data_IF_189815701789
#
_entry.id   IF_189815701789
#
_cell.length_a   1.000
_cell.length_b   1.000
_cell.length_c   1.000
_cell.angle_alpha   90.00
_cell.angle_beta   90.00
_cell.angle_gamma   90.00
#
_symmetry.space_group_name_H-M   'P 1'
#
loop_
_entity.id
_entity.type
_entity.pdbx_description
1 polymer ?
#
# COMPACT_ATOMS: atom_id res chain seq x y z
N UNK A 1 -6.84 2.25 -7.39
CA UNK A 1 -7.50 1.22 -6.65
C UNK A 1 -8.55 1.23 -5.91
N UNK A 2 -7.98 2.20 -4.79
CA UNK A 2 -8.74 2.83 -3.52
C UNK A 2 -10.16 4.01 -3.86
N UNK A 3 -10.48 4.56 -4.67
CA UNK A 3 -11.42 5.06 -5.57
C UNK A 3 -12.13 4.48 -6.21
N UNK A 4 -11.86 3.18 -7.03
CA UNK A 4 -13.01 2.14 -7.10
C UNK A 4 -13.55 1.19 -6.60
N UNK A 5 -12.66 0.92 -5.29
CA UNK A 5 -12.83 0.21 -4.23
C UNK A 5 -14.11 0.35 -3.31
N UNK A 6 -13.88 1.80 -3.09
CA UNK A 6 -14.85 2.60 -2.13
C UNK A 6 -15.72 3.46 -2.76
N UNK A 7 -15.71 3.46 -4.46
CA UNK A 7 -16.95 4.14 -5.07
C UNK A 7 -17.01 5.52 -4.72
N UNK A 8 -15.47 6.41 -4.62
CA UNK A 8 -15.21 7.79 -4.25
C UNK A 8 -14.45 8.09 -5.18
N UNK A 9 -14.58 9.47 -5.07
CA UNK A 9 -13.84 10.20 -6.51
C UNK A 9 -12.78 11.02 -4.94
N UNK A 10 -11.79 10.68 -5.46
CA UNK A 10 -10.45 11.37 -4.61
C UNK A 10 -10.60 12.96 -4.67
N UNK A 11 -11.00 13.47 -5.63
CA UNK A 11 -10.71 15.07 -5.91
C UNK A 11 -11.89 15.49 -5.47
N UNK A 12 -12.56 14.95 -5.41
CA UNK A 12 -14.37 15.75 -5.11
C UNK A 12 -13.90 16.08 -2.99
N UNK A 13 -13.95 16.90 -2.80
CA UNK A 13 -13.91 17.92 -1.63
C UNK A 13 -15.65 17.26 -0.86
N UNK A 14 -16.51 17.03 -1.00
CA UNK A 14 -17.74 15.94 -0.27
C UNK A 14 -17.31 14.80 0.37
N UNK A 15 -16.24 13.99 -0.12
CA UNK A 15 -15.66 12.91 0.23
C UNK A 15 -14.44 12.81 0.24
N UNK A 16 -13.69 13.19 -0.23
CA UNK A 16 -12.28 13.32 -0.59
C UNK A 16 -12.01 12.24 1.30
N UNK A 17 -12.52 13.06 2.22
CA UNK A 17 -11.91 12.54 3.42
C UNK A 17 -12.48 11.13 3.99
N UNK A 18 -12.81 10.35 3.40
CA UNK A 18 -13.42 9.14 3.52
C UNK A 18 -12.53 8.13 2.49
N UNK A 19 -11.26 8.84 1.68
CA UNK A 19 -10.72 8.40 1.03
C UNK A 19 -9.29 7.60 2.07
N UNK A 20 -9.26 6.60 2.24
CA UNK A 20 -7.97 6.08 2.86
C UNK A 20 -8.03 4.74 2.40
N UNK A 21 -6.17 4.27 1.65
CA UNK A 21 -5.65 3.60 1.34
C UNK A 21 -5.65 2.47 2.23
N UNK A 22 -6.17 2.21 3.79
CA UNK A 22 -5.70 1.67 4.71
C UNK A 22 -6.76 1.23 5.39
N UNK A 23 -8.30 1.58 4.64
CA UNK A 23 -9.51 0.92 4.37
C UNK A 23 -9.47 -0.75 4.53
N UNK A 24 -9.86 -1.71 5.39
CA UNK A 24 -10.58 -2.88 5.10
C UNK A 24 -10.79 -3.88 4.08
N UNK A 25 -11.94 -2.42 3.22
CA UNK A 25 -12.21 -3.46 2.27
C UNK A 25 -10.75 -3.20 0.86
N UNK A 26 -9.81 -2.26 0.80
CA UNK A 26 -8.91 -1.74 -0.04
C UNK A 26 -7.60 -2.77 0.17
N UNK A 27 -7.06 -2.78 1.61
CA UNK A 27 -6.08 -3.74 2.13
C UNK A 27 -6.32 -5.34 1.90
N UNK A 28 -7.98 -5.39 2.21
CA UNK A 28 -8.30 -7.41 1.36
C UNK A 28 -8.36 -7.17 -0.44
N UNK A 29 -8.26 -6.12 -1.19
CA UNK A 29 -8.55 -6.07 -2.47
C UNK A 29 -7.24 -5.99 -3.05
N UNK A 30 -6.16 -5.39 -2.11
CA UNK A 30 -4.67 -6.00 -2.05
C UNK A 30 -3.97 -6.71 -1.99
N UNK A 31 -4.28 -7.06 -0.62
CA UNK A 31 -3.76 -8.78 -0.50
C UNK A 31 -4.23 -10.04 -1.27
N UNK A 32 -5.23 -10.16 -1.45
CA UNK A 32 -5.71 -10.67 -3.12
C UNK A 32 -5.24 -10.78 -4.17
N UNK A 33 -4.35 -9.37 -4.43
CA UNK A 33 -3.97 -9.25 -5.57
C UNK A 33 -2.29 -10.06 -5.43
N UNK A 34 -1.93 -9.73 -4.20
CA UNK A 34 -0.56 -9.95 -3.63
C UNK A 34 -0.27 -11.29 -3.90
N UNK A 35 -1.18 -11.94 -2.72
CA UNK A 35 -1.21 -13.24 -2.83
C UNK A 35 -1.49 -13.89 -4.38
N UNK A 36 -2.66 -13.66 -5.01
CA UNK A 36 -2.72 -14.08 -6.65
C UNK A 36 -1.19 -14.20 -7.42
N UNK A 37 -0.37 -12.82 -7.17
CA UNK A 37 0.50 -12.71 -7.78
C UNK A 37 1.72 -13.94 -7.48
N UNK A 38 1.80 -13.94 -5.97
CA UNK A 38 2.95 -14.75 -5.06
C UNK A 38 2.56 -17.01 -5.47
N UNK A 39 1.18 -17.21 -5.61
CA UNK A 39 0.67 -18.06 -6.01
C UNK A 39 1.29 -18.85 -7.59
N UNK A 40 1.49 -17.45 -8.42
CA UNK A 40 1.51 -17.87 -9.51
C UNK A 40 3.47 -17.52 -9.57
N UNK A 41 4.46 -17.59 -8.46
CA UNK A 41 5.42 -17.18 -8.77
C UNK A 41 6.03 -16.11 -9.67
N UNK A 42 4.95 -15.07 -9.29
CA UNK A 42 5.43 -13.77 -9.99
C UNK A 42 5.41 -12.58 -8.84
N UNK A 43 6.54 -11.84 -9.55
CA UNK A 43 6.50 -10.70 -8.63
C UNK A 43 5.71 -9.56 -8.81
N UNK A 44 5.34 -9.12 -7.75
CA UNK A 44 4.33 -7.80 -7.53
C UNK A 44 4.48 -6.76 -6.64
N UNK A 45 4.06 -5.32 -7.27
CA UNK A 45 5.44 -4.19 -6.43
C UNK A 45 3.40 -3.25 -6.62
N UNK A 46 3.59 -2.02 -5.71
CA UNK A 46 3.02 -1.01 -5.28
C UNK A 46 3.40 0.39 -6.01
N UNK A 47 2.78 1.20 -6.79
CA UNK A 47 3.66 2.67 -7.23
C UNK A 47 2.95 3.84 -6.23
N UNK A 48 1.48 3.42 -5.44
CA UNK A 48 0.49 4.19 -5.10
C UNK A 48 1.03 5.25 -3.55
N UNK A 49 0.63 5.97 -3.55
CA UNK A 49 0.86 7.42 -2.63
C UNK A 49 0.96 6.67 -1.00
N UNK A 50 -0.06 6.04 -1.14
CA UNK A 50 -0.14 5.43 0.39
C UNK A 50 1.28 4.71 1.22
N UNK A 51 2.15 4.15 0.60
CA UNK A 51 3.37 3.63 1.40
C UNK A 51 4.75 4.92 1.42
N UNK A 52 4.40 5.79 0.54
CA UNK A 52 5.05 6.92 1.27
C UNK A 52 4.41 7.76 2.07
N UNK A 53 3.23 7.68 2.60
CA UNK A 53 2.15 8.69 2.94
C UNK A 53 2.18 8.27 4.77
N UNK A 54 2.43 7.12 4.43
CA UNK A 54 2.00 6.15 5.92
C UNK A 54 2.83 4.87 6.02
N UNK A 55 4.03 5.19 6.99
CA UNK A 55 5.13 3.94 7.24
C UNK A 55 4.52 2.49 8.09
N UNK A 56 3.59 2.53 8.64
CA UNK A 56 2.67 1.22 9.01
C UNK A 56 2.38 0.89 7.78
N UNK A 57 1.68 1.53 6.90
CA UNK A 57 1.31 0.79 5.36
C UNK A 57 2.11 0.40 5.11
N UNK A 58 3.51 0.76 5.09
CA UNK A 58 4.32 -0.09 3.80
C UNK A 58 4.89 -0.89 5.07
N UNK A 59 4.91 -1.08 6.05
CA UNK A 59 5.02 -2.15 6.77
C UNK A 59 4.01 -3.71 6.98
N UNK A 60 2.74 -2.96 6.95
CA UNK A 60 1.99 -4.16 6.91
C UNK A 60 1.76 -4.76 5.00
N UNK A 61 2.41 -4.13 4.30
CA UNK A 61 2.30 -4.37 2.97
C UNK A 61 3.55 -5.82 2.61
N UNK A 62 4.86 -4.97 3.50
CA UNK A 62 5.95 -5.72 3.63
C UNK A 62 5.71 -7.52 4.20
N UNK A 63 4.78 -6.96 5.56
CA UNK A 63 4.05 -8.45 6.37
C UNK A 63 3.28 -9.12 5.37
N UNK A 64 2.40 -8.78 4.37
CA UNK A 64 1.68 -9.40 3.44
C UNK A 64 2.53 -10.64 2.46
N UNK A 65 3.63 -9.92 2.33
CA UNK A 65 4.34 -10.24 1.31
C UNK A 65 4.50 -9.81 0.15
N UNK A 66 4.48 -8.37 -0.17
CA UNK A 66 4.51 -7.49 -1.39
C UNK A 66 5.77 -7.22 -1.80
N UNK A 67 6.48 -7.57 -2.87
CA UNK A 67 8.08 -7.77 -3.56
C UNK A 67 8.55 -6.84 -3.74
N UNK A 68 8.31 -5.12 -3.88
CA UNK A 68 8.89 -4.42 -3.96
C UNK A 68 7.40 -3.00 -3.50
N UNK A 69 8.39 -2.20 -3.15
CA UNK A 69 7.84 -0.88 -2.73
C UNK A 69 7.95 0.40 -3.87
N UNK A 70 7.68 0.98 -4.76
CA UNK A 70 7.83 2.12 -5.23
C UNK A 70 7.48 3.59 -4.70
N UNK A 71 8.26 4.36 -3.69
CA UNK A 71 8.23 5.23 -2.91
C UNK A 71 8.14 7.08 -3.25
N UNK A 72 8.13 7.69 -2.89
CA UNK A 72 8.52 9.11 -2.98
C UNK A 72 10.24 9.29 -2.94
N UNK A 73 10.71 10.27 -3.64
CA UNK A 73 12.21 10.00 -3.42
C UNK A 73 12.75 10.99 -1.95
N UNK A 74 12.11 11.07 -1.52
CA UNK A 74 11.82 12.06 0.06
C UNK A 74 11.43 10.80 1.16
N UNK A 75 10.15 10.35 1.05
CA UNK A 75 10.22 8.87 2.00
C UNK A 75 11.12 7.98 1.81
N UNK A 76 11.86 7.68 0.87
CA UNK A 76 12.05 6.29 0.36
C UNK A 76 13.58 5.80 1.59
N UNK A 77 14.49 6.59 2.28
CA UNK A 77 15.03 6.42 3.32
C UNK A 77 14.83 6.24 4.56
N UNK A 78 13.48 6.82 4.91
CA UNK A 78 12.63 6.71 5.99
C UNK A 78 12.11 5.26 6.16
N UNK A 79 11.59 5.21 5.16
CA UNK A 79 10.68 4.26 5.30
C UNK A 79 11.40 3.36 5.17
N UNK A 80 12.72 2.96 4.32
CA UNK A 80 13.57 1.66 4.13
C UNK A 80 14.56 1.34 5.46
N UNK A 81 14.58 2.43 6.45
CA UNK A 81 15.00 1.96 7.76
C UNK A 81 14.16 1.73 9.09
N UNK A 82 12.63 2.12 8.98
CA UNK A 82 11.82 1.81 8.89
C UNK A 82 11.34 0.41 9.23
N UNK A 83 11.34 -0.53 7.75
CA UNK A 83 11.11 -1.48 7.56
C UNK A 83 12.20 -2.26 8.19
N UNK A 84 14.02 -1.71 7.78
CA UNK A 84 14.68 -2.47 8.46
C UNK A 84 14.83 -3.11 9.82
N UNK A 85 14.40 -2.14 11.01
CA UNK A 85 13.92 -2.33 12.12
C UNK A 85 13.01 -3.29 12.42
N UNK A 86 12.09 -3.69 11.62
CA UNK A 86 11.28 -4.68 12.05
C UNK A 86 11.72 -5.90 11.59
N UNK A 87 12.35 -6.60 10.89
CA UNK A 87 12.85 -7.37 10.48
C UNK A 87 13.79 -8.28 11.47
N UNK A 88 13.94 -8.06 13.13
CA UNK A 88 15.07 -8.55 14.19
C UNK A 88 13.80 -9.18 14.64
#
# INVERSE_FOLDING_TARGET
>A
MTQLCLGLDRDASLVAHAFDERNPAVTKILKMAIDAGRAQGKYIGICGQGPSDYPDFAAWLNEVGISSLSLNPDSIVETWLYLANLTK
#
